data_IF_711303443993
#
_entry.id   IF_711303443993
#
_cell.length_a   1.000
_cell.length_b   1.000
_cell.length_c   1.000
_cell.angle_alpha   90.00
_cell.angle_beta   90.00
_cell.angle_gamma   90.00
#
_symmetry.space_group_name_H-M   'P 1'
#
loop_
_entity.id
_entity.type
_entity.pdbx_description
1 polymer ?
#
# COMPACT_ATOMS: atom_id res chain seq x y z
N UNK A 1 53.00 -12.32 5.00
CA UNK A 1 53.17 -10.90 4.81
C UNK A 1 52.43 -10.49 3.58
N UNK A 2 50.81 -10.38 3.74
CA UNK A 2 49.77 -9.44 3.59
C UNK A 2 48.99 -8.58 4.42
N UNK A 3 49.31 -7.56 3.60
CA UNK A 3 48.94 -5.82 4.73
C UNK A 3 47.41 -6.05 5.10
N UNK A 4 47.03 -5.82 6.00
CA UNK A 4 45.64 -5.10 6.62
C UNK A 4 45.35 -4.06 5.27
N UNK A 5 43.90 -4.48 4.50
CA UNK A 5 43.10 -3.35 4.27
C UNK A 5 41.57 -3.60 5.23
N UNK A 6 41.84 -3.05 6.60
CA UNK A 6 40.88 -2.56 7.31
C UNK A 6 40.90 -1.11 7.97
N UNK A 7 40.38 -0.69 6.88
CA UNK A 7 39.88 0.65 6.91
C UNK A 7 39.16 1.62 5.85
N UNK A 8 38.22 1.45 5.55
CA UNK A 8 37.28 2.42 4.97
C UNK A 8 35.79 2.29 4.61
N UNK A 9 35.24 1.76 5.66
CA UNK A 9 33.37 1.60 5.87
C UNK A 9 33.16 2.43 7.17
N UNK A 10 33.63 2.64 7.80
CA UNK A 10 33.48 3.00 8.98
C UNK A 10 33.04 4.94 9.42
N UNK A 11 32.79 5.17 8.35
CA UNK A 11 32.68 6.76 8.55
C UNK A 11 31.32 7.80 7.93
N UNK A 12 30.70 6.63 7.17
CA UNK A 12 29.86 7.42 7.02
C UNK A 12 28.22 7.23 6.81
N UNK A 13 28.16 6.12 7.84
CA UNK A 13 26.56 5.61 8.05
C UNK A 13 25.80 6.10 9.28
N UNK A 14 27.23 6.46 10.20
CA UNK A 14 26.14 7.47 11.47
C UNK A 14 25.47 8.59 10.65
N UNK A 15 26.27 9.54 9.70
CA UNK A 15 26.06 10.68 9.30
C UNK A 15 24.59 10.76 8.13
N UNK A 16 24.44 9.34 7.32
CA UNK A 16 23.65 9.10 6.80
C UNK A 16 22.01 9.07 7.56
N UNK A 17 22.08 8.47 8.54
CA UNK A 17 20.94 7.43 9.55
C UNK A 17 20.64 8.70 10.16
N UNK A 18 21.38 9.58 10.38
CA UNK A 18 20.67 10.77 11.76
C UNK A 18 20.48 11.70 10.54
N UNK A 19 20.62 12.01 9.53
CA UNK A 19 20.35 12.58 7.95
C UNK A 19 18.36 12.35 7.81
N UNK A 20 18.71 11.00 7.74
CA UNK A 20 17.09 10.53 7.41
C UNK A 20 16.77 10.60 9.46
N UNK A 21 16.68 10.07 10.29
CA UNK A 21 16.28 10.73 11.18
C UNK A 21 15.84 12.11 11.48
N UNK A 22 16.34 12.84 11.10
CA UNK A 22 15.89 14.30 11.16
C UNK A 22 14.87 14.55 9.61
N UNK A 23 14.92 13.99 8.08
CA UNK A 23 14.02 13.99 7.79
C UNK A 23 13.03 13.60 7.82
N UNK A 24 12.30 12.49 8.75
CA UNK A 24 11.55 11.89 9.24
C UNK A 24 10.64 12.32 9.85
N UNK A 25 11.19 13.28 11.13
CA UNK A 25 10.96 14.11 12.37
C UNK A 25 10.36 15.23 11.83
N UNK A 26 10.53 15.57 10.44
CA UNK A 26 9.76 16.53 9.83
C UNK A 26 8.51 16.43 9.06
N UNK A 27 8.31 15.24 9.34
CA UNK A 27 7.31 14.55 8.51
C UNK A 27 6.01 13.85 8.93
N UNK A 28 6.59 13.54 10.34
CA UNK A 28 5.76 12.67 10.73
C UNK A 28 4.11 13.57 11.32
N UNK A 29 3.14 13.04 11.44
CA UNK A 29 1.85 13.91 11.35
C UNK A 29 1.92 14.65 12.95
N UNK A 30 0.91 15.40 12.87
CA UNK A 30 0.71 15.97 14.49
C UNK A 30 -0.35 14.99 15.09
N UNK A 31 -0.84 13.79 14.58
CA UNK A 31 -1.21 12.72 15.48
C UNK A 31 -0.23 12.01 15.64
N UNK A 32 0.99 11.94 15.52
CA UNK A 32 2.22 11.19 15.96
C UNK A 32 2.21 9.90 15.33
N UNK A 33 3.05 9.05 15.06
CA UNK A 33 3.48 7.77 14.41
C UNK A 33 3.36 6.74 15.27
N UNK A 34 2.52 5.52 14.85
CA UNK A 34 2.90 4.32 15.87
C UNK A 34 4.43 4.13 15.06
N UNK A 35 5.04 3.10 16.62
CA UNK A 35 6.16 2.38 16.14
C UNK A 35 6.51 1.73 14.91
N UNK A 36 5.24 0.93 14.38
CA UNK A 36 5.51 0.47 12.87
C UNK A 36 5.42 1.52 11.92
N UNK A 37 4.80 2.18 11.67
CA UNK A 37 4.85 3.22 10.77
C UNK A 37 6.43 4.12 11.25
N UNK A 38 6.59 4.26 12.40
CA UNK A 38 8.30 4.95 11.84
C UNK A 38 8.91 3.89 11.29
N UNK A 39 8.74 3.06 11.60
CA UNK A 39 10.36 1.87 11.46
C UNK A 39 10.05 1.91 10.06
N UNK A 40 8.76 1.73 9.02
CA UNK A 40 8.92 1.91 7.50
C UNK A 40 8.99 2.84 6.72
N UNK A 41 8.74 4.12 7.65
CA UNK A 41 9.38 5.34 7.43
C UNK A 41 11.05 5.44 7.51
N UNK A 42 11.59 4.82 8.61
CA UNK A 42 12.66 4.87 8.26
C UNK A 42 13.31 3.41 7.36
N UNK A 43 12.82 2.65 7.29
CA UNK A 43 13.43 1.20 6.29
C UNK A 43 13.06 2.15 4.98
N UNK A 44 12.28 3.10 4.42
CA UNK A 44 11.67 3.98 3.16
C UNK A 44 13.06 4.48 2.53
N UNK A 45 13.58 5.25 3.52
CA UNK A 45 14.60 6.07 3.14
C UNK A 45 16.02 5.56 3.32
N UNK A 46 15.84 4.75 4.20
CA UNK A 46 17.64 4.06 4.47
C UNK A 46 16.86 2.37 4.43
N UNK A 47 16.95 1.79 3.63
CA UNK A 47 16.88 0.61 3.28
C UNK A 47 17.83 -0.74 4.02
N UNK A 48 17.61 -1.10 5.29
CA UNK A 48 18.60 -2.26 5.63
C UNK A 48 18.74 -1.46 6.88
N UNK A 49 18.20 0.06 7.29
CA UNK A 49 18.30 0.49 8.69
C UNK A 49 18.25 -0.74 10.00
N UNK A 50 19.22 -0.50 10.97
CA UNK A 50 19.60 -1.29 11.63
C UNK A 50 19.20 -0.50 13.06
N UNK A 51 18.85 -0.37 14.10
CA UNK A 51 18.68 0.08 15.40
C UNK A 51 20.63 0.43 15.88
N UNK A 52 21.01 -0.55 15.50
CA UNK A 52 22.66 -0.82 16.51
C UNK A 52 23.36 0.11 15.41
N UNK A 53 23.19 0.58 14.02
CA UNK A 53 24.16 1.54 13.13
C UNK A 53 24.30 3.01 14.07
N UNK A 54 23.45 3.05 14.71
CA UNK A 54 22.93 4.38 16.05
C UNK A 54 23.29 3.80 17.05
N UNK A 55 23.79 3.34 17.61
CA UNK A 55 24.04 2.45 18.42
C UNK A 55 22.55 2.17 19.66
N UNK A 56 21.81 1.92 18.92
CA UNK A 56 20.76 1.52 20.12
C UNK A 56 20.73 -0.11 19.75
N UNK A 57 19.54 -0.56 20.42
CA UNK A 57 19.11 -1.78 20.57
C UNK A 57 17.45 -1.91 19.72
N UNK A 58 17.34 -1.04 19.69
CA UNK A 58 15.39 -1.31 19.79
C UNK A 58 15.30 0.39 19.01
N UNK A 59 14.36 0.65 18.18
CA UNK A 59 13.70 1.32 17.48
C UNK A 59 13.18 2.48 18.66
N UNK A 60 12.57 2.05 19.56
CA UNK A 60 12.46 2.75 20.93
C UNK A 60 13.91 3.36 21.14
N UNK A 61 14.21 2.53 21.37
CA UNK A 61 16.21 3.42 21.78
C UNK A 61 16.60 4.38 20.84
N UNK A 62 16.31 4.37 19.82
CA UNK A 62 16.64 5.22 18.53
C UNK A 62 15.85 6.64 18.41
N UNK A 63 14.61 6.78 19.16
CA UNK A 63 13.63 7.54 19.37
C UNK A 63 14.45 8.11 20.24
N UNK A 64 14.54 7.60 21.21
CA UNK A 64 15.24 8.29 23.01
C UNK A 64 16.09 8.99 22.92
N UNK A 65 17.42 8.06 22.33
CA UNK A 65 18.68 8.87 21.63
C UNK A 65 18.17 9.87 21.25
N UNK A 66 17.47 10.65 20.31
CA UNK A 66 17.46 11.86 19.80
C UNK A 66 16.38 12.32 20.02
N UNK A 67 15.56 12.98 21.21
CA UNK A 67 15.06 13.57 21.93
C UNK A 67 14.72 15.02 21.07
N UNK A 68 15.86 15.54 20.55
CA UNK A 68 15.89 16.78 19.66
C UNK A 68 15.06 16.80 18.72
N UNK A 69 14.92 15.63 18.12
CA UNK A 69 13.92 15.07 16.84
C UNK A 69 12.51 14.36 17.28
N UNK A 70 12.68 13.93 17.92
CA UNK A 70 11.30 13.30 18.76
C UNK A 70 10.53 13.44 19.99
N UNK A 71 9.95 13.14 20.25
CA UNK A 71 9.10 13.09 21.49
C UNK A 71 8.16 11.89 21.67
N UNK A 72 8.14 10.99 22.64
CA UNK A 72 7.59 9.35 22.85
C UNK A 72 6.19 9.97 23.91
N UNK A 73 5.24 9.57 23.73
CA UNK A 73 4.30 9.72 24.72
C UNK A 73 3.19 8.31 24.67
N UNK A 74 3.28 7.78 25.80
CA UNK A 74 2.41 6.76 25.83
C UNK A 74 0.94 6.87 25.66
N UNK A 75 -0.28 5.71 25.05
CA UNK A 75 -1.33 5.80 24.71
C UNK A 75 -1.88 4.88 25.71
N UNK A 76 -3.30 5.36 25.47
CA UNK A 76 -4.42 4.79 26.46
C UNK A 76 -4.14 3.51 26.60
N UNK A 77 -3.84 2.82 25.69
CA UNK A 77 -3.95 1.24 25.70
C UNK A 77 -2.61 0.77 25.74
N UNK A 78 -1.65 1.34 26.31
CA UNK A 78 -0.45 0.43 26.62
C UNK A 78 0.91 1.07 25.94
N UNK A 79 0.44 1.18 24.37
CA UNK A 79 0.95 1.21 23.47
C UNK A 79 2.07 3.03 23.58
N UNK A 80 2.57 3.32 22.53
CA UNK A 80 3.45 4.49 22.64
C UNK A 80 3.42 5.22 21.49
N UNK A 81 3.34 6.36 21.32
CA UNK A 81 3.53 7.33 20.18
C UNK A 81 4.14 7.68 19.67
N UNK A 82 4.90 8.56 18.43
CA UNK A 82 6.27 9.11 18.16
C UNK A 82 5.94 10.44 17.69
N UNK A 83 5.72 11.36 18.13
CA UNK A 83 5.75 12.54 17.77
C UNK A 83 7.17 13.85 17.43
N UNK A 84 6.60 14.38 16.63
CA UNK A 84 8.04 15.46 16.42
C UNK A 84 8.56 16.38 17.35
N UNK A 85 9.82 16.35 18.16
CA UNK A 85 10.27 17.16 18.85
C UNK A 85 10.66 18.49 18.42
N UNK A 86 10.69 18.77 16.88
CA UNK A 86 10.70 19.95 16.23
C UNK A 86 9.59 20.93 16.58
N UNK A 87 9.42 22.24 17.58
CA UNK A 87 8.59 22.77 17.37
C UNK A 87 7.86 23.61 16.45
N UNK A 88 6.98 22.99 15.00
CA UNK A 88 6.09 23.51 14.57
C UNK A 88 5.03 23.78 15.91
N UNK A 89 5.24 24.53 16.57
CA UNK A 89 4.17 24.99 17.26
C UNK A 89 3.20 25.26 16.20
N UNK A 90 1.97 24.13 17.01
CA UNK A 90 0.86 24.01 15.76
C UNK A 90 0.38 25.93 15.68
N UNK A 91 0.13 25.83 14.19
CA UNK A 91 -0.61 27.26 13.90
C UNK A 91 -2.05 27.47 15.07
N UNK A 92 -2.00 28.15 15.47
CA UNK A 92 -3.69 28.61 15.87
C UNK A 92 -4.06 28.59 14.99
N UNK A 93 -4.96 27.22 14.97
CA UNK A 93 -6.20 27.55 13.57
C UNK A 93 -7.09 28.44 13.73
N UNK A 94 -6.32 29.26 13.05
CA UNK A 94 -7.12 30.21 12.20
C UNK A 94 -8.30 29.25 11.36
N UNK A 95 -9.51 29.62 11.56
CA UNK A 95 -10.71 29.07 11.09
C UNK A 95 -10.57 29.14 9.58
N UNK A 96 -9.35 28.13 9.12
CA UNK A 96 -9.41 27.95 7.44
C UNK A 96 -10.72 27.17 6.67
N UNK A 97 -11.05 26.29 7.32
CA UNK A 97 -12.88 25.69 7.12
C UNK A 97 -13.35 26.60 6.15
N UNK A 98 -13.35 28.01 6.31
CA UNK A 98 -13.96 28.67 5.30
C UNK A 98 -13.37 28.52 3.79
N UNK A 99 -12.19 28.67 3.51
CA UNK A 99 -11.45 28.75 2.31
C UNK A 99 -11.23 27.40 2.11
N UNK A 100 -11.45 26.40 2.76
CA UNK A 100 -11.18 25.25 2.47
C UNK A 100 -12.88 25.03 2.06
N UNK A 101 -14.37 25.14 2.41
CA UNK A 101 -14.84 25.01 1.89
C UNK A 101 -15.14 25.61 0.52
N UNK A 102 -14.32 26.83 0.34
CA UNK A 102 -14.79 27.74 -1.29
C UNK A 102 -14.00 26.99 -2.09
N UNK A 103 -12.96 26.33 -1.84
CA UNK A 103 -12.16 25.81 -2.93
C UNK A 103 -12.19 24.04 -3.36
N UNK A 104 -12.92 23.55 -2.08
CA UNK A 104 -14.24 22.47 -2.66
C UNK A 104 -15.23 22.92 -3.32
N UNK A 105 -16.10 23.48 -3.42
CA UNK A 105 -17.02 24.22 -4.17
C UNK A 105 -16.64 24.96 -5.53
N UNK A 106 -15.72 25.23 -5.46
CA UNK A 106 -14.66 25.10 -7.33
C UNK A 106 -14.43 23.85 -7.70
N UNK A 107 -13.69 22.90 -7.19
CA UNK A 107 -13.71 21.51 -7.64
C UNK A 107 -14.74 20.67 -7.89
N UNK A 108 -15.83 20.88 -7.29
CA UNK A 108 -17.02 20.05 -7.55
C UNK A 108 -17.89 20.61 -9.05
N UNK A 109 -18.16 22.29 -8.75
CA UNK A 109 -18.54 22.94 -9.98
C UNK A 109 -17.78 22.51 -11.02
N UNK A 110 -16.28 22.71 -11.34
CA UNK A 110 -15.61 22.17 -12.34
C UNK A 110 -15.71 20.58 -12.74
N UNK A 111 -15.84 19.66 -11.90
CA UNK A 111 -16.62 18.08 -12.04
C UNK A 111 -17.78 17.91 -12.86
N UNK A 112 -18.47 18.85 -12.15
CA UNK A 112 -19.62 18.99 -12.67
C UNK A 112 -20.40 19.65 -14.20
N UNK A 113 -19.20 20.41 -14.40
CA UNK A 113 -19.04 21.11 -15.87
C UNK A 113 -18.38 20.40 -16.71
N UNK A 114 -17.29 19.53 -16.50
CA UNK A 114 -16.48 18.44 -16.91
C UNK A 114 -16.99 16.96 -17.33
N UNK A 115 -18.09 16.63 -16.29
CA UNK A 115 -18.52 15.38 -16.53
C UNK A 115 -19.55 15.82 -17.39
N UNK A 116 -20.87 16.62 -18.01
CA UNK A 116 -21.13 16.88 -19.07
C UNK A 116 -20.18 16.71 -20.35
N UNK A 117 -18.86 17.30 -20.59
CA UNK A 117 -18.21 17.54 -21.46
C UNK A 117 -17.66 15.94 -22.19
N UNK A 118 -17.09 15.80 -20.90
CA UNK A 118 -15.93 14.60 -20.50
C UNK A 118 -16.45 13.18 -20.02
N UNK A 119 -17.47 12.49 -20.28
CA UNK A 119 -18.09 11.53 -19.65
C UNK A 119 -17.08 10.39 -19.46
N UNK A 120 -16.90 9.72 -18.47
CA UNK A 120 -15.55 8.91 -18.34
C UNK A 120 -14.55 9.18 -17.94
N UNK A 121 -14.02 10.33 -18.31
CA UNK A 121 -12.24 10.43 -18.71
C UNK A 121 -12.18 10.70 -16.48
N UNK A 122 -10.64 9.80 -16.55
CA UNK A 122 -10.66 10.48 -15.05
C UNK A 122 -9.42 11.22 -15.63
N UNK A 123 -9.58 12.06 -14.36
CA UNK A 123 -8.67 13.38 -14.43
C UNK A 123 -7.86 13.65 -13.64
N UNK A 124 -6.53 14.06 -13.35
CA UNK A 124 -5.97 13.97 -12.03
C UNK A 124 -6.32 15.27 -11.43
N UNK A 125 -6.16 15.03 -10.06
CA UNK A 125 -6.42 16.06 -9.22
C UNK A 125 -5.55 17.39 -9.61
N UNK A 126 -3.97 17.25 -9.47
CA UNK A 126 -3.37 18.50 -9.79
C UNK A 126 -3.76 19.31 -11.12
N UNK A 127 -4.43 18.51 -12.26
CA UNK A 127 -4.67 19.35 -12.89
C UNK A 127 -6.20 20.25 -12.86
N UNK A 128 -7.16 19.34 -12.09
CA UNK A 128 -7.98 19.85 -11.32
C UNK A 128 -8.07 21.61 -10.82
N UNK A 129 -7.08 21.34 -9.93
CA UNK A 129 -6.65 22.11 -8.59
C UNK A 129 -6.23 23.27 -9.51
N UNK A 130 -5.14 23.33 -10.71
CA UNK A 130 -4.68 24.31 -11.60
C UNK A 130 -5.86 24.87 -12.49
N UNK A 131 -6.55 24.35 -13.35
CA UNK A 131 -7.54 25.10 -13.22
C UNK A 131 -8.56 25.86 -12.74
N UNK A 132 -8.84 25.09 -11.44
CA UNK A 132 -9.52 26.24 -10.57
C UNK A 132 -9.14 27.46 -9.60
N UNK A 133 -7.51 27.42 -9.91
CA UNK A 133 -6.64 28.55 -9.38
C UNK A 133 -6.48 28.29 -7.89
N UNK A 134 -6.27 26.49 -7.26
CA UNK A 134 -6.13 26.16 -6.35
C UNK A 134 -4.82 26.19 -6.08
N UNK A 135 -4.09 26.72 -5.20
CA UNK A 135 -3.18 26.50 -4.51
C UNK A 135 -2.88 25.75 -3.11
N UNK A 136 -3.68 25.74 -2.87
CA UNK A 136 -3.89 25.39 -1.02
C UNK A 136 -3.54 23.38 -1.30
N UNK A 137 -2.42 23.07 -0.39
CA UNK A 137 -1.62 21.96 -0.63
C UNK A 137 -3.31 21.05 0.31
N UNK A 138 -3.80 21.47 1.35
CA UNK A 138 -4.40 21.01 2.44
C UNK A 138 -6.02 20.59 1.80
N UNK A 139 -6.18 20.81 0.71
CA UNK A 139 -7.70 20.55 -0.18
C UNK A 139 -7.48 19.26 -0.15
N UNK A 140 -6.16 18.66 -0.51
CA UNK A 140 -6.16 16.76 -0.75
C UNK A 140 -6.43 16.44 0.19
N UNK A 141 -6.30 16.48 1.42
CA UNK A 141 -6.76 16.00 2.59
C UNK A 141 -8.48 16.06 2.98
N UNK A 142 -8.74 17.65 2.52
CA UNK A 142 -9.86 18.07 3.34
C UNK A 142 -10.98 17.19 2.02
N UNK A 143 -10.68 17.01 0.97
CA UNK A 143 -11.30 16.18 -0.44
C UNK A 143 -11.23 14.43 0.41
N UNK A 144 -10.47 14.34 0.89
CA UNK A 144 -9.58 12.82 1.43
C UNK A 144 -11.27 12.43 2.59
N UNK A 145 -10.89 13.31 3.40
CA UNK A 145 -11.38 12.97 4.79
C UNK A 145 -13.56 13.25 4.65
N UNK A 146 -13.58 13.09 3.55
CA UNK A 146 -15.25 13.16 3.99
C UNK A 146 -15.74 12.61 2.68
N UNK A 147 -16.75 11.38 3.27
CA UNK A 147 -17.59 10.88 1.86
C UNK A 147 -18.83 11.98 1.67
N UNK A 148 -18.23 12.96 0.90
CA UNK A 148 -19.32 14.08 0.27
C UNK A 148 -20.51 13.71 -0.54
N UNK A 149 -21.36 13.78 -0.61
CA UNK A 149 -22.26 13.87 -1.96
C UNK A 149 -21.55 14.80 -3.32
N UNK A 150 -21.00 14.37 -4.12
CA UNK A 150 -21.25 14.67 -5.95
C UNK A 150 -19.54 14.38 -6.16
N UNK A 151 -19.09 14.15 -5.52
CA UNK A 151 -17.30 13.74 -5.73
C UNK A 151 -16.92 12.32 -5.45
N UNK A 152 -16.78 11.08 -6.34
CA UNK A 152 -15.70 10.26 -6.20
C UNK A 152 -14.65 10.22 -6.39
N UNK A 153 -13.96 10.32 -5.53
CA UNK A 153 -12.50 10.64 -5.15
C UNK A 153 -12.01 9.36 -5.49
N UNK A 154 -10.96 9.18 -6.25
CA UNK A 154 -10.47 7.87 -6.42
C UNK A 154 -9.03 8.02 -6.04
N UNK A 155 -8.05 7.55 -5.21
CA UNK A 155 -6.84 7.45 -4.71
C UNK A 155 -6.45 6.42 -6.24
N UNK A 156 -5.81 7.22 -6.64
CA UNK A 156 -4.10 6.32 -7.62
C UNK A 156 -2.88 6.23 -7.00
N UNK A 157 -2.73 5.74 -6.50
CA UNK A 157 -1.49 5.28 -6.17
C UNK A 157 -0.53 5.15 -7.65
N UNK A 158 0.71 6.27 -8.09
CA UNK A 158 0.90 5.81 -9.48
C UNK A 158 2.38 5.28 -9.07
N UNK A 159 2.42 4.20 -7.81
CA UNK A 159 3.97 4.30 -7.40
C UNK A 159 3.89 2.53 -8.28
N UNK A 160 4.78 2.66 -9.31
CA UNK A 160 5.65 1.88 -9.82
C UNK A 160 6.51 0.84 -8.84
N UNK A 161 6.10 -0.52 -8.33
CA UNK A 161 7.14 -0.94 -7.74
C UNK A 161 8.48 -0.75 -8.38
N UNK A 162 9.50 -1.17 -7.64
CA UNK A 162 10.62 -1.18 -8.02
C UNK A 162 11.07 -2.59 -8.18
N UNK A 163 10.31 -3.13 -7.74
CA UNK A 163 10.42 -4.98 -8.16
C UNK A 163 10.58 -5.29 -9.83
N UNK A 164 11.41 -6.22 -9.68
CA UNK A 164 12.02 -6.72 -10.88
C UNK A 164 10.59 -7.51 -11.15
N UNK A 165 10.38 -7.52 -12.37
CA UNK A 165 9.00 -8.47 -13.33
C UNK A 165 9.26 -9.83 -12.65
N UNK A 166 8.04 -10.40 -12.33
CA UNK A 166 7.69 -12.14 -11.87
C UNK A 166 6.43 -12.36 -12.35
N UNK A 167 6.97 -13.66 -12.38
CA UNK A 167 5.49 -15.01 -12.78
C UNK A 167 4.99 -15.11 -11.55
N UNK A 168 4.00 -15.26 -11.93
CA UNK A 168 3.50 -15.23 -10.76
C UNK A 168 1.97 -16.52 -10.52
N UNK A 169 1.31 -16.80 -10.06
CA UNK A 169 -0.22 -17.33 -9.56
C UNK A 169 -1.41 -16.49 -9.62
N UNK A 170 -1.94 -16.16 -10.17
CA UNK A 170 -3.21 -15.21 -10.70
C UNK A 170 -4.53 -16.20 -9.72
N UNK A 171 -5.02 -15.74 -8.75
CA UNK A 171 -6.43 -16.63 -8.67
C UNK A 171 -7.47 -15.60 -8.47
N UNK A 172 -8.42 -14.46 -9.29
CA UNK A 172 -9.48 -14.01 -9.50
C UNK A 172 -10.78 -13.99 -8.93
N UNK A 173 -11.30 -13.74 -7.89
CA UNK A 173 -12.66 -13.17 -7.67
C UNK A 173 -13.03 -12.38 -8.45
N UNK A 174 -13.52 -12.85 -9.74
CA UNK A 174 -14.33 -11.46 -10.67
C UNK A 174 -15.25 -11.17 -10.45
N UNK A 175 -16.12 -11.72 -9.23
CA UNK A 175 -17.45 -10.99 -8.88
C UNK A 175 -18.09 -9.49 -9.22
N UNK A 176 -17.22 -8.85 -8.74
CA UNK A 176 -17.01 -7.31 -8.25
C UNK A 176 -15.72 -6.80 -8.95
N UNK A 177 -14.85 -6.62 -9.97
CA UNK A 177 -13.49 -6.69 -10.58
C UNK A 177 -14.19 -6.49 -11.84
N UNK A 178 -14.22 -5.32 -12.69
CA UNK A 178 -13.36 -5.03 -13.97
C UNK A 178 -12.13 -5.50 -14.35
N UNK A 179 -12.18 -6.07 -15.61
CA UNK A 179 -10.95 -6.35 -16.49
C UNK A 179 -9.85 -5.36 -16.57
N UNK A 180 -10.02 -4.22 -16.17
CA UNK A 180 -9.06 -2.86 -16.35
C UNK A 180 -8.86 -2.82 -14.67
N UNK A 181 -8.98 -3.19 -13.50
CA UNK A 181 -8.93 -3.47 -12.75
C UNK A 181 -7.67 -4.50 -12.26
N UNK A 182 -7.82 -5.57 -12.62
CA UNK A 182 -7.26 -6.95 -12.83
C UNK A 182 -5.67 -6.44 -13.44
N UNK A 183 -5.99 -5.80 -14.98
CA UNK A 183 -4.89 -5.81 -15.45
C UNK A 183 -4.25 -3.96 -14.85
N UNK A 184 -4.59 -3.44 -13.78
CA UNK A 184 -4.35 -2.44 -13.00
C UNK A 184 -3.47 -3.26 -12.02
N UNK A 185 -4.05 -3.84 -11.19
CA UNK A 185 -3.42 -4.42 -10.09
C UNK A 185 -2.27 -5.13 -10.79
N UNK A 186 -2.27 -6.18 -11.84
CA UNK A 186 -0.94 -6.84 -12.50
C UNK A 186 0.33 -5.91 -12.54
N UNK A 187 -0.25 -4.81 -12.66
CA UNK A 187 0.97 -3.68 -13.63
C UNK A 187 1.21 -3.49 -12.43
N UNK A 188 0.54 -2.69 -11.30
CA UNK A 188 1.27 -2.50 -9.78
C UNK A 188 2.23 -3.56 -9.11
N UNK A 189 1.76 -5.00 -9.10
CA UNK A 189 2.73 -5.67 -8.42
C UNK A 189 3.88 -5.75 -9.56
N UNK A 190 4.00 -5.56 -10.68
CA UNK A 190 5.01 -5.49 -11.65
C UNK A 190 5.04 -7.12 -12.03
N UNK A 191 3.81 -7.79 -12.12
CA UNK A 191 3.63 -9.04 -12.78
C UNK A 191 3.68 -9.06 -14.20
N UNK A 192 4.26 -10.12 -14.93
CA UNK A 192 4.36 -10.85 -16.28
C UNK A 192 3.51 -11.47 -16.94
N UNK A 193 2.55 -10.72 -17.09
CA UNK A 193 1.07 -11.66 -18.11
C UNK A 193 1.42 -12.83 -18.33
N UNK A 194 2.49 -12.75 -19.62
CA UNK A 194 3.28 -13.69 -20.52
C UNK A 194 3.62 -15.17 -19.71
N UNK A 195 4.43 -15.04 -18.44
CA UNK A 195 4.81 -16.02 -18.07
C UNK A 195 3.73 -16.34 -16.83
N UNK A 196 2.92 -16.08 -16.09
CA UNK A 196 2.10 -15.90 -15.38
C UNK A 196 0.85 -16.55 -15.43
N UNK A 197 0.11 -17.69 -14.46
CA UNK A 197 -0.80 -18.47 -14.90
C UNK A 197 -1.64 -17.90 -14.23
N UNK A 198 -3.52 -17.63 -15.71
CA UNK A 198 -4.05 -16.94 -14.49
C UNK A 198 -5.34 -17.42 -14.41
N UNK A 199 -5.79 -17.29 -13.50
CA UNK A 199 -7.35 -18.04 -12.76
C UNK A 199 -8.49 -17.27 -12.57
N UNK A 200 -9.20 -16.85 -13.39
CA UNK A 200 -10.67 -16.33 -13.26
C UNK A 200 -11.54 -16.97 -12.67
N UNK A 201 -12.39 -16.76 -11.32
CA UNK A 201 -13.56 -17.14 -11.13
C UNK A 201 -14.39 -16.33 -11.28
N UNK A 202 -15.67 -16.48 -11.52
CA UNK A 202 -16.85 -15.62 -10.77
C UNK A 202 -18.04 -16.50 -11.25
N UNK A 203 -19.45 -15.60 -10.39
CA UNK A 203 -20.81 -16.33 -10.54
C UNK A 203 -21.25 -16.06 -11.75
N UNK A 204 -22.30 -16.93 -12.39
CA UNK A 204 -23.01 -16.84 -13.53
C UNK A 204 -23.63 -15.56 -13.94
N UNK A 205 -23.89 -14.82 -12.69
CA UNK A 205 -24.81 -13.11 -12.80
C UNK A 205 -23.55 -12.01 -13.10
N UNK A 206 -22.23 -11.99 -13.31
CA UNK A 206 -21.14 -11.31 -13.00
C UNK A 206 -20.99 -11.12 -14.60
N UNK A 207 -20.50 -10.33 -14.61
CA UNK A 207 -19.92 -10.17 -16.25
C UNK A 207 -18.70 -10.51 -16.73
N UNK A 208 -18.21 -11.20 -17.96
CA UNK A 208 -17.01 -12.32 -18.10
C UNK A 208 -16.29 -11.12 -18.47
N UNK A 209 -14.71 -11.29 -17.76
CA UNK A 209 -13.62 -10.74 -17.98
C UNK A 209 -12.91 -11.47 -19.14
N UNK A 210 -13.35 -12.99 -18.93
CA UNK A 210 -12.24 -13.67 -20.34
C UNK A 210 -13.48 -14.83 -21.05
N UNK A 211 -12.73 -15.38 -21.93
CA UNK A 211 -13.47 -16.57 -22.09
C UNK A 211 -13.26 -17.72 -21.98
N UNK A 212 -12.16 -17.83 -20.89
CA UNK A 212 -11.92 -18.90 -19.90
C UNK A 212 -12.31 -18.80 -18.63
N UNK A 213 -13.21 -17.88 -18.63
CA UNK A 213 -13.19 -17.73 -17.09
C UNK A 213 -14.15 -19.06 -15.94
N UNK A 214 -13.58 -19.30 -14.85
CA UNK A 214 -14.57 -20.55 -14.33
C UNK A 214 -15.77 -19.94 -13.55
N UNK A 215 -16.94 -20.40 -14.52
CA UNK A 215 -17.96 -19.91 -13.77
C UNK A 215 -18.59 -21.11 -12.77
N UNK A 216 -18.70 -20.16 -11.69
CA UNK A 216 -18.94 -20.83 -10.27
C UNK A 216 -20.52 -21.81 -10.23
N UNK A 217 -20.60 -22.95 -9.77
CA UNK A 217 -22.40 -23.28 -9.97
C UNK A 217 -23.11 -22.79 -8.97
N UNK A 218 -24.11 -22.58 -9.24
CA UNK A 218 -24.99 -22.14 -8.48
C UNK A 218 -25.44 -22.09 -6.99
N UNK A 219 -25.09 -21.19 -6.34
CA UNK A 219 -25.24 -21.35 -4.98
C UNK A 219 -23.89 -21.09 -4.02
N UNK A 220 -22.82 -21.70 -5.02
CA UNK A 220 -21.54 -21.64 -4.37
C UNK A 220 -20.82 -20.62 -4.26
N UNK A 221 -20.55 -19.87 -3.57
CA UNK A 221 -19.80 -18.66 -3.19
C UNK A 221 -18.53 -19.32 -4.01
N UNK A 222 -17.74 -17.96 -5.03
CA UNK A 222 -16.56 -18.01 -5.78
C UNK A 222 -15.80 -18.02 -5.01
N UNK A 223 -15.56 -17.76 -3.52
CA UNK A 223 -14.34 -18.09 -2.96
C UNK A 223 -13.67 -19.48 -2.54
N UNK A 224 -15.03 -20.20 -2.38
CA UNK A 224 -14.63 -22.01 -2.18
C UNK A 224 -14.02 -22.16 -3.42
N UNK A 225 -14.42 -21.90 -4.50
CA UNK A 225 -13.96 -22.38 -5.48
C UNK A 225 -12.00 -22.00 -5.99
N UNK A 226 -12.02 -20.77 -5.34
CA UNK A 226 -10.33 -20.28 -5.01
C UNK A 226 -9.69 -21.02 -4.28
N UNK A 227 -10.42 -20.98 -3.01
CA UNK A 227 -9.81 -21.90 -2.25
C UNK A 227 -9.18 -23.29 -2.73
N UNK A 228 -10.77 -24.40 -3.12
CA UNK A 228 -10.14 -25.45 -3.85
C UNK A 228 -9.21 -25.60 -4.97
N UNK A 229 -8.97 -24.70 -5.48
CA UNK A 229 -8.10 -24.74 -6.69
C UNK A 229 -7.08 -23.77 -6.09
N UNK A 230 -6.72 -23.14 -5.08
CA UNK A 230 -5.23 -22.87 -4.28
C UNK A 230 -4.94 -24.21 -3.63
N UNK A 231 -5.80 -25.09 -2.81
CA UNK A 231 -5.33 -26.36 -2.59
C UNK A 231 -5.01 -27.49 -3.51
N UNK A 232 -5.64 -27.13 -4.90
CA UNK A 232 -5.40 -28.25 -6.03
C UNK A 232 -3.67 -28.33 -6.35
N UNK A 233 -3.53 -26.54 -6.39
CA UNK A 233 -1.98 -26.41 -6.53
C UNK A 233 -0.98 -26.53 -5.64
N UNK A 234 -1.28 -26.49 -4.46
CA UNK A 234 -0.35 -27.28 -3.65
C UNK A 234 0.00 -28.58 -3.35
N UNK A 235 -1.16 -29.17 -4.09
CA UNK A 235 -0.86 -30.70 -3.89
C UNK A 235 -0.78 -31.48 -5.15
N UNK A 236 -0.61 -30.92 -6.20
CA UNK A 236 -0.22 -31.21 -7.62
C UNK A 236 0.81 -30.36 -8.06
N UNK A 237 1.44 -29.16 -7.54
CA UNK A 237 3.07 -28.72 -7.86
C UNK A 237 3.62 -28.28 -6.78
N UNK A 238 4.51 -29.90 -6.18
CA UNK A 238 5.21 -29.05 -5.55
C UNK A 238 6.43 -28.11 -6.25
N UNK A 239 6.91 -27.44 -5.20
CA UNK A 239 8.26 -26.57 -5.49
C UNK A 239 7.57 -25.23 -6.83
N UNK A 240 6.58 -24.50 -6.54
CA UNK A 240 6.34 -23.62 -6.51
C UNK A 240 7.49 -21.93 -6.88
N UNK A 241 7.77 -21.86 -7.91
CA UNK A 241 8.73 -20.94 -8.17
C UNK A 241 7.94 -19.61 -8.80
N UNK A 242 7.14 -19.78 -8.19
CA UNK A 242 6.09 -18.46 -8.72
C UNK A 242 5.20 -17.86 -6.94
N UNK A 243 4.81 -16.59 -6.81
CA UNK A 243 4.06 -16.23 -5.95
C UNK A 243 3.31 -16.25 -6.38
N UNK A 244 2.31 -16.57 -5.20
CA UNK A 244 0.84 -17.29 -5.35
C UNK A 244 -0.01 -15.30 -4.79
N UNK A 245 -0.97 -14.93 -5.89
CA UNK A 245 -1.72 -13.58 -5.61
C UNK A 245 -3.35 -14.18 -5.79
N UNK A 246 -3.51 -13.39 -4.70
CA UNK A 246 -5.45 -13.75 -5.00
C UNK A 246 -5.82 -12.26 -5.43
N UNK A 247 -6.69 -12.52 -6.32
CA UNK A 247 -6.88 -11.01 -6.29
C UNK A 247 -8.15 -10.58 -6.06
N UNK A 248 -8.83 -9.51 -5.54
CA UNK A 248 -10.35 -9.34 -5.27
C UNK A 248 -10.51 -7.93 -4.98
N UNK A 249 -12.12 -7.82 -5.04
CA UNK A 249 -12.20 -6.69 -4.32
C UNK A 249 -12.44 -5.80 -3.50
N UNK A 250 -11.88 -4.65 -3.05
CA UNK A 250 -11.76 -4.24 -1.61
C UNK A 250 -12.67 -4.42 -0.67
N UNK A 251 -13.94 -4.66 -0.82
CA UNK A 251 -15.08 -5.33 -0.34
C UNK A 251 -14.95 -6.91 0.86
N UNK A 252 -14.25 -7.75 -0.29
CA UNK A 252 -13.59 -9.17 -0.24
C UNK A 252 -12.41 -9.27 0.65
N UNK A 253 -11.71 -8.10 0.55
CA UNK A 253 -10.22 -8.11 1.03
C UNK A 253 -10.43 -8.59 2.08
N UNK A 254 -11.11 -8.66 3.31
CA UNK A 254 -11.19 -9.08 4.29
C UNK A 254 -11.09 -10.45 4.04
N UNK A 255 -12.17 -11.41 3.36
CA UNK A 255 -12.57 -13.09 3.38
C UNK A 255 -11.32 -13.39 2.51
N UNK A 256 -10.53 -13.10 2.05
CA UNK A 256 -9.24 -13.61 1.26
C UNK A 256 -8.04 -13.39 1.92
N UNK A 257 -7.71 -12.60 2.57
CA UNK A 257 -6.61 -12.39 3.80
C UNK A 257 -6.75 -13.02 4.88
N UNK A 258 -8.07 -13.18 5.54
CA UNK A 258 -8.33 -13.62 6.80
C UNK A 258 -8.75 -15.55 6.91
N UNK A 259 -9.52 -15.97 5.86
CA UNK A 259 -10.36 -17.13 5.49
C UNK A 259 -9.47 -18.07 4.71
N UNK A 260 -9.15 -17.18 3.24
CA UNK A 260 -9.16 -18.16 2.07
C UNK A 260 -7.93 -18.33 1.95
N UNK A 261 -6.69 -17.26 2.20
CA UNK A 261 -5.32 -17.05 2.43
C UNK A 261 -5.10 -17.76 3.32
N UNK A 262 -5.12 -17.76 4.35
CA UNK A 262 -4.32 -18.62 5.61
C UNK A 262 -4.42 -19.96 5.69
N UNK A 263 -5.53 -20.63 4.55
CA UNK A 263 -5.72 -21.96 4.81
C UNK A 263 -4.81 -22.46 3.86
N UNK A 264 -4.55 -22.29 3.21
CA UNK A 264 -3.69 -22.70 1.63
C UNK A 264 -2.08 -21.70 1.73
N UNK A 265 -1.46 -22.27 2.91
CA UNK A 265 0.17 -22.04 2.71
C UNK A 265 1.13 -22.86 1.55
N UNK A 266 1.75 -21.87 1.18
CA UNK A 266 3.10 -22.60 0.07
C UNK A 266 4.02 -21.72 0.11
N UNK A 267 5.20 -23.61 1.05
CA UNK A 267 6.08 -23.00 1.79
C UNK A 267 7.53 -22.25 0.75
N UNK A 268 7.30 -22.51 -0.41
CA UNK A 268 7.96 -22.15 -1.55
C UNK A 268 7.86 -20.86 -2.22
N UNK A 269 6.73 -20.12 -1.94
CA UNK A 269 5.79 -19.07 -2.65
C UNK A 269 5.51 -18.05 -1.54
N UNK A 270 5.69 -16.59 -1.85
CA UNK A 270 5.23 -15.61 -1.49
C UNK A 270 3.47 -15.36 -1.60
N UNK A 271 2.30 -15.56 -0.61
CA UNK A 271 1.10 -15.40 -1.08
C UNK A 271 0.86 -13.97 -0.18
N UNK A 272 -0.02 -13.31 -1.47
CA UNK A 272 -0.76 -12.12 -1.11
C UNK A 272 -2.17 -12.20 -1.53
N UNK A 273 -2.97 -11.05 -0.45
CA UNK A 273 -4.34 -10.83 -1.07
C UNK A 273 -4.08 -9.26 -1.48
N UNK A 274 -4.36 -9.15 -3.00
CA UNK A 274 -4.44 -8.11 -3.89
C UNK A 274 -6.17 -7.60 -4.29
N UNK A 275 -6.02 -6.00 -3.80
CA UNK A 275 -7.43 -5.62 -4.06
C UNK A 275 -6.84 -4.24 -4.92
N UNK A 276 -7.82 -3.30 -5.48
CA UNK A 276 -6.89 -2.56 -5.73
C UNK A 276 -6.59 -0.80 -4.90
N UNK A 277 -7.29 -0.91 -4.11
CA UNK A 277 -6.44 -0.20 -2.56
C UNK A 277 -5.93 -0.36 -1.94
N UNK A 278 -5.31 -1.66 -1.44
CA UNK A 278 -4.52 -2.70 -0.77
C UNK A 278 -4.10 -4.02 -1.35
N UNK A 279 -2.62 -4.32 -0.76
CA UNK A 279 -1.92 -5.47 -1.01
C UNK A 279 -1.87 -5.85 0.46
N UNK A 280 -1.99 -6.89 0.93
CA UNK A 280 -1.65 -7.63 2.28
C UNK A 280 -1.34 -9.01 2.07
N UNK A 281 0.21 -8.71 2.66
CA UNK A 281 1.12 -10.43 2.73
C UNK A 281 0.41 -11.39 3.28
N UNK A 282 0.06 -12.53 2.80
CA UNK A 282 -0.18 -13.62 4.07
C UNK A 282 0.46 -14.00 4.38
N UNK A 283 1.17 -15.13 3.83
CA UNK A 283 2.46 -15.93 4.23
C UNK A 283 3.78 -15.14 2.94
N UNK A 284 4.63 -15.84 3.95
CA UNK A 284 6.36 -15.17 3.36
C UNK A 284 6.62 -16.82 3.23
N UNK A 285 7.23 -17.10 1.80
CA UNK A 285 8.00 -17.96 1.27
C UNK A 285 9.10 -18.37 2.61
N UNK A 286 8.62 -19.66 3.19
CA UNK A 286 10.16 -20.31 4.37
C UNK A 286 11.13 -21.04 3.34
N UNK A 287 10.81 -21.56 2.23
CA UNK A 287 12.33 -22.22 1.54
C UNK A 287 12.60 -21.48 0.30
N UNK A 288 13.90 -20.69 0.45
CA UNK A 288 14.50 -20.46 -0.61
C UNK A 288 15.45 -21.59 -1.52
N UNK A 289 14.88 -21.98 -2.52
CA UNK A 289 15.26 -22.59 -3.06
C UNK A 289 16.98 -22.71 -3.62
N UNK A 290 18.31 -23.24 -3.43
CA UNK A 290 19.66 -23.15 -3.41
C UNK A 290 19.85 -23.12 -4.86
#
# INVERSE_FOLDING_TARGET
MIRRCFSLLASATGSDADRTLRSISGRLSPKGASPSLLQALVEDEFPLFHPSQVGASTMKEVVQQHPELFRVKPLADGGWAVFSALETSPPVAEDRTPQLQRDYQKVLKYCEEAAEVKKGVFIPLESILYQCGIENKEIADYLMETEREGLEVKLSLNVKSRRHLRAAILLVDGDDLPINAVTGMMNQLNINAATSDLYIFRQSYSNPLTRQDVVAPANVPTAYLIEKKARELRLTTPDLLKDVVYLCSSRKLRTYSERVGPQNVFPDADVYVCSPSQIRVIHEKKLVPI
#
